data_IF_297335294608
#
_entry.id   IF_297335294608
#
_cell.length_a   1.000
_cell.length_b   1.000
_cell.length_c   1.000
_cell.angle_alpha   90.00
_cell.angle_beta   90.00
_cell.angle_gamma   90.00
#
_symmetry.space_group_name_H-M   'P 1'
#
loop_
_entity.id
_entity.type
_entity.pdbx_description
1 polymer ?
#
# COMPACT_ATOMS: atom_id res chain seq x y z
N UNK A 1 -3.95 -15.69 14.29
CA UNK A 1 -3.79 -13.79 14.28
C UNK A 1 -4.78 -13.39 14.63
N UNK A 2 -4.28 -12.37 15.76
CA UNK A 2 -4.88 -10.91 16.05
C UNK A 2 -4.95 -10.04 15.50
N UNK A 3 -5.96 -9.19 14.52
CA UNK A 3 -5.54 -7.83 14.14
C UNK A 3 -6.05 -6.66 14.87
N UNK A 4 -5.36 -5.85 14.59
CA UNK A 4 -5.86 -4.36 14.97
C UNK A 4 -5.51 -3.63 13.82
N UNK A 5 -6.81 -3.01 13.56
CA UNK A 5 -7.18 -2.00 12.41
C UNK A 5 -6.77 -0.27 12.81
N UNK A 6 -5.94 0.20 12.12
CA UNK A 6 -5.91 1.83 12.04
C UNK A 6 -6.56 1.83 10.87
N UNK A 7 -7.72 2.98 10.72
CA UNK A 7 -8.38 3.57 9.24
C UNK A 7 -9.16 2.51 9.18
N UNK A 8 -10.82 3.44 9.09
CA UNK A 8 -12.33 2.33 8.92
C UNK A 8 -12.46 3.35 7.81
N UNK A 9 -11.41 3.46 6.58
CA UNK A 9 -11.90 3.79 5.38
C UNK A 9 -12.69 2.59 3.94
N UNK A 10 -12.34 2.82 3.23
CA UNK A 10 -12.99 2.09 2.23
C UNK A 10 -12.44 0.71 2.12
N UNK A 11 -10.89 1.01 2.07
CA UNK A 11 -9.68 -0.63 2.78
C UNK A 11 -9.96 -1.22 4.05
N UNK A 12 -10.26 -0.20 4.91
CA UNK A 12 -10.59 -0.73 6.33
C UNK A 12 -11.97 -2.19 6.26
N UNK A 13 -12.84 -0.57 5.52
CA UNK A 13 -14.40 -1.54 5.71
C UNK A 13 -14.49 -3.04 4.36
N UNK A 14 -13.45 -2.83 3.31
CA UNK A 14 -13.20 -3.96 2.72
C UNK A 14 -13.23 -5.44 3.43
N UNK A 15 -11.84 -5.08 4.30
CA UNK A 15 -10.97 -5.87 5.29
C UNK A 15 -11.85 -6.45 6.36
N UNK A 16 -12.15 -5.61 7.23
CA UNK A 16 -13.35 -6.37 7.99
C UNK A 16 -14.54 -7.01 7.40
N UNK A 17 -14.98 -6.53 6.29
CA UNK A 17 -15.99 -7.91 5.70
C UNK A 17 -15.14 -9.06 5.18
N UNK A 18 -14.35 -8.61 4.12
CA UNK A 18 -13.50 -9.90 3.67
C UNK A 18 -13.09 -11.11 5.24
N UNK A 19 -12.35 -10.23 6.26
CA UNK A 19 -11.51 -11.14 7.78
C UNK A 19 -12.87 -11.56 8.07
N UNK A 20 -13.79 -10.40 8.35
CA UNK A 20 -14.56 -11.07 9.96
C UNK A 20 -15.83 -11.70 9.75
N UNK A 21 -16.44 -11.44 8.02
CA UNK A 21 -17.61 -12.04 7.65
C UNK A 21 -17.44 -12.73 6.93
N UNK A 22 -16.55 -12.85 5.69
CA UNK A 22 -16.62 -13.77 4.27
C UNK A 22 -15.62 -14.91 4.97
N UNK A 23 -14.39 -14.77 5.93
CA UNK A 23 -13.58 -15.84 6.49
C UNK A 23 -12.66 -15.95 5.38
N UNK A 24 -12.47 -15.13 4.46
CA UNK A 24 -11.31 -15.19 3.77
C UNK A 24 -10.07 -14.65 4.24
N UNK A 25 -9.32 -14.91 5.66
CA UNK A 25 -8.09 -15.12 6.48
C UNK A 25 -8.64 -15.97 7.36
N UNK A 26 -8.60 -17.59 7.34
CA UNK A 26 -8.94 -18.51 8.29
C UNK A 26 -8.54 -18.79 9.54
N UNK A 27 -7.01 -18.25 9.53
CA UNK A 27 -6.62 -18.35 11.00
C UNK A 27 -6.10 -16.59 11.55
N UNK A 28 -7.37 -15.72 10.88
CA UNK A 28 -7.13 -14.42 11.16
C UNK A 28 -8.09 -13.87 11.90
N UNK A 29 -8.40 -12.45 12.67
CA UNK A 29 -9.60 -11.85 12.76
C UNK A 29 -9.15 -10.69 13.20
N UNK A 30 -10.16 -9.39 12.87
CA UNK A 30 -9.82 -8.01 13.28
C UNK A 30 -10.51 -7.94 14.44
N UNK A 31 -9.45 -7.53 15.44
CA UNK A 31 -10.24 -7.90 16.69
C UNK A 31 -10.58 -6.39 17.70
N UNK A 32 -9.61 -5.68 17.14
CA UNK A 32 -9.73 -4.30 17.50
C UNK A 32 -9.23 -3.08 16.14
N UNK A 33 -10.19 -2.21 16.54
CA UNK A 33 -10.29 -0.94 15.55
C UNK A 33 -10.23 0.39 16.12
N UNK A 34 -9.44 1.30 15.16
CA UNK A 34 -9.59 2.59 15.56
C UNK A 34 -9.94 3.43 14.37
N UNK A 35 -10.37 4.50 14.89
CA UNK A 35 -10.79 5.25 13.39
C UNK A 35 -10.67 6.68 14.09
N UNK A 36 -10.13 7.81 13.75
CA UNK A 36 -10.60 9.04 14.01
C UNK A 36 -11.90 9.51 14.43
N UNK A 37 -12.65 9.43 14.01
CA UNK A 37 -14.23 9.49 14.09
C UNK A 37 -14.65 8.06 14.28
N UNK A 38 -15.03 8.55 16.00
CA UNK A 38 -15.39 7.69 17.48
C UNK A 38 -17.13 6.76 16.68
N UNK A 39 -17.53 7.70 16.35
CA UNK A 39 -18.76 7.35 15.52
C UNK A 39 -18.33 6.65 14.79
N UNK A 40 -17.65 6.35 13.51
CA UNK A 40 -17.62 5.18 12.29
C UNK A 40 -17.12 3.75 12.91
N UNK A 41 -16.12 4.14 14.13
CA UNK A 41 -15.41 2.72 14.89
C UNK A 41 -16.46 2.54 15.65
N UNK A 42 -17.36 2.77 16.31
CA UNK A 42 -18.61 2.40 17.21
C UNK A 42 -19.61 1.84 16.06
N UNK A 43 -19.72 2.34 15.05
CA UNK A 43 -20.49 1.14 14.20
C UNK A 43 -19.83 0.09 13.38
N UNK A 44 -18.84 0.22 13.11
CA UNK A 44 -18.61 -0.90 12.39
C UNK A 44 -17.50 -1.95 13.07
N UNK A 45 -17.25 -1.63 14.17
CA UNK A 45 -17.16 -2.31 15.63
C UNK A 45 -18.55 -3.67 15.89
N UNK A 46 -19.80 -2.60 15.82
CA UNK A 46 -21.02 -3.68 16.89
C UNK A 46 -21.22 -4.58 15.12
N UNK A 47 -20.97 -3.83 13.77
CA UNK A 47 -21.39 -4.13 12.79
C UNK A 47 -20.55 -5.86 12.41
N UNK A 48 -18.86 -5.75 12.48
CA UNK A 48 -17.81 -6.55 12.58
C UNK A 48 -17.39 -7.80 13.75
N UNK A 49 -18.39 -7.18 14.98
CA UNK A 49 -18.16 -7.87 16.08
C UNK A 49 -16.41 -7.91 16.76
N UNK A 50 -16.03 -6.43 16.74
CA UNK A 50 -14.43 -6.16 16.99
C UNK A 50 -14.60 -5.04 18.03
N UNK A 51 -13.58 -4.94 19.11
CA UNK A 51 -13.84 -3.98 20.15
C UNK A 51 -13.01 -2.36 19.15
N UNK A 52 -13.71 -1.15 19.34
CA UNK A 52 -13.53 0.01 18.98
C UNK A 52 -12.30 0.37 20.48
N UNK A 53 -11.26 1.63 19.52
CA UNK A 53 -10.90 1.81 20.70
C UNK A 53 -10.41 3.36 20.07
N UNK A 54 -10.52 4.21 21.27
CA UNK A 54 -10.63 5.52 21.27
C UNK A 54 -8.93 6.42 21.06
N UNK A 55 -7.87 6.20 20.93
CA UNK A 55 -6.89 6.09 20.95
C UNK A 55 -6.24 4.87 20.27
N UNK A 56 -5.04 5.06 19.61
CA UNK A 56 -3.82 3.96 19.00
C UNK A 56 -3.29 3.59 20.00
N UNK A 57 -2.76 4.37 21.33
CA UNK A 57 -2.03 3.29 22.86
C UNK A 57 -3.09 2.71 23.28
N UNK A 58 -4.05 3.05 23.53
CA UNK A 58 -5.15 2.41 24.00
C UNK A 58 -5.25 0.87 23.17
N UNK A 59 -5.11 0.69 21.55
CA UNK A 59 -5.28 -0.17 20.71
C UNK A 59 -4.28 -1.28 20.61
N UNK A 60 -2.66 -0.75 21.25
CA UNK A 60 -1.59 -1.04 21.20
C UNK A 60 -1.48 -1.84 22.16
N UNK A 61 -1.83 -1.89 23.44
CA UNK A 61 -2.13 -2.61 24.84
C UNK A 61 -2.71 -3.58 24.55
N UNK A 62 -4.28 -4.12 23.61
CA UNK A 62 -4.50 -5.08 23.11
C UNK A 62 -3.62 -5.83 23.10
N UNK A 63 -4.61 -7.19 23.13
CA UNK A 63 -4.00 -8.37 22.58
C UNK A 63 -4.17 -9.00 20.91
N UNK A 64 -2.99 -7.72 20.06
CA UNK A 64 -3.27 -7.92 18.97
C UNK A 64 -1.60 -8.65 18.76
N UNK A 65 -1.76 -9.58 17.34
CA UNK A 65 -0.64 -9.75 16.87
C UNK A 65 0.19 -8.78 15.61
N UNK A 66 -0.74 -8.06 15.20
CA UNK A 66 -0.11 -7.61 13.88
C UNK A 66 -1.07 -6.02 13.78
N UNK A 67 -0.58 -4.93 13.54
CA UNK A 67 -1.68 -3.71 12.88
C UNK A 67 -1.56 -3.82 11.59
N UNK A 68 -2.75 -3.01 11.06
CA UNK A 68 -3.18 -3.20 9.92
C UNK A 68 -2.88 -1.59 9.46
N UNK A 69 -2.29 -0.36 9.27
CA UNK A 69 -2.54 0.63 8.85
C UNK A 69 -3.22 0.59 7.47
N UNK A 70 -4.63 1.34 7.52
CA UNK A 70 -5.24 1.17 6.70
C UNK A 70 -6.41 2.88 5.93
N UNK A 71 -5.29 3.79 6.59
CA UNK A 71 -6.09 4.73 6.79
C UNK A 71 -5.40 6.20 5.68
N UNK A 72 -4.27 6.86 6.73
CA UNK A 72 -3.69 8.17 5.17
C UNK A 72 -2.52 8.15 5.67
N UNK A 73 -1.37 8.74 4.58
CA UNK A 73 0.25 9.36 5.36
C UNK A 73 0.38 9.61 6.44
N UNK A 74 -0.09 10.83 6.61
CA UNK A 74 -0.58 11.61 7.73
C UNK A 74 -0.80 10.47 8.87
N UNK A 75 -1.83 9.37 8.80
CA UNK A 75 -1.86 9.08 10.26
C UNK A 75 -0.89 7.46 10.31
N UNK A 76 -0.24 7.04 9.15
CA UNK A 76 1.08 6.51 9.18
C UNK A 76 2.21 6.85 9.49
N UNK A 77 2.13 8.34 9.46
CA UNK A 77 3.57 9.08 9.82
C UNK A 77 3.37 9.42 11.33
N UNK A 78 1.86 9.35 11.85
CA UNK A 78 1.81 9.32 13.32
C UNK A 78 1.79 7.93 14.36
N UNK A 79 1.68 6.93 13.50
CA UNK A 79 1.14 5.45 14.47
C UNK A 79 2.00 4.47 13.79
N UNK A 80 2.89 4.49 12.74
CA UNK A 80 3.41 3.10 12.43
C UNK A 80 4.59 3.27 13.21
N UNK A 81 5.43 4.48 14.00
CA UNK A 81 6.62 3.52 14.80
C UNK A 81 5.84 3.31 15.96
N UNK A 82 4.93 4.15 16.70
CA UNK A 82 4.47 3.57 17.56
C UNK A 82 3.80 2.12 17.75
N UNK A 83 3.41 1.77 16.73
CA UNK A 83 2.73 0.28 16.05
C UNK A 83 4.28 -0.97 16.64
N UNK A 84 5.23 -0.49 15.79
CA UNK A 84 6.53 -0.96 15.91
C UNK A 84 7.49 -1.14 17.21
N UNK A 85 7.37 0.28 17.86
CA UNK A 85 7.97 0.39 19.55
C UNK A 85 7.03 -0.36 20.31
N UNK A 86 5.72 -0.84 20.52
CA UNK A 86 4.94 -1.76 20.19
C UNK A 86 5.77 -3.55 20.35
N UNK A 87 6.54 -3.69 19.87
CA UNK A 87 6.47 -5.15 19.28
C UNK A 87 5.54 -5.91 18.70
N UNK A 88 4.92 -4.77 17.77
CA UNK A 88 3.93 -5.32 16.96
C UNK A 88 4.45 -5.39 15.55
N UNK A 89 3.75 -6.76 14.63
CA UNK A 89 4.01 -6.56 13.44
C UNK A 89 3.33 -5.35 12.50
N UNK A 90 3.73 -4.68 11.42
CA UNK A 90 2.68 -3.08 10.66
C UNK A 90 2.57 -3.89 9.35
N UNK A 91 1.30 -3.84 8.94
CA UNK A 91 0.70 -3.95 7.55
C UNK A 91 0.69 -2.83 7.21
N UNK A 92 1.38 -1.79 6.38
CA UNK A 92 1.31 -0.41 6.18
C UNK A 92 0.60 -0.56 4.76
N UNK A 93 -0.60 0.04 4.83
CA UNK A 93 -0.92 0.25 3.38
C UNK A 93 -1.02 1.96 2.51
N UNK A 94 -0.77 2.31 3.61
CA UNK A 94 -0.31 3.95 3.30
C UNK A 94 1.25 4.21 3.26
N UNK A 95 1.64 3.70 2.21
CA UNK A 95 3.26 3.01 1.72
C UNK A 95 4.03 4.24 1.40
N UNK A 96 2.90 5.60 1.37
CA UNK A 96 3.58 6.75 0.68
C UNK A 96 4.53 7.39 1.68
N UNK A 97 4.08 7.60 2.94
CA UNK A 97 5.70 7.58 4.38
C UNK A 97 6.40 6.92 3.72
N UNK A 98 7.18 5.80 3.46
CA UNK A 98 8.45 5.38 3.09
C UNK A 98 8.79 6.51 1.96
N UNK A 99 8.23 7.27 1.43
CA UNK A 99 9.40 7.86 0.33
C UNK A 99 9.94 8.96 1.30
N UNK A 100 9.92 9.15 2.40
CA UNK A 100 10.34 9.73 3.81
C UNK A 100 11.62 8.78 4.06
N UNK A 101 13.07 9.48 3.57
CA UNK A 101 14.54 8.33 4.08
C UNK A 101 14.78 8.08 5.30
N UNK A 102 13.88 9.38 6.22
CA UNK A 102 14.80 9.22 7.80
C UNK A 102 13.56 8.29 8.57
N UNK A 103 12.32 8.20 7.77
CA UNK A 103 11.07 7.67 8.65
C UNK A 103 11.75 6.05 8.33
N UNK A 104 12.02 5.91 6.99
CA UNK A 104 12.36 4.41 6.69
C UNK A 104 13.56 3.84 7.29
N UNK A 105 15.02 4.77 7.47
CA UNK A 105 16.00 4.27 8.54
C UNK A 105 15.39 3.78 10.01
N UNK A 106 14.92 4.71 10.44
CA UNK A 106 13.97 4.83 11.74
C UNK A 106 13.30 3.51 11.93
N UNK A 107 12.65 3.42 11.16
CA UNK A 107 11.37 2.23 10.93
C UNK A 107 12.58 0.67 10.95
N UNK A 108 13.32 0.71 10.39
CA UNK A 108 14.14 -0.46 10.09
C UNK A 108 14.77 -0.19 11.59
N UNK A 109 15.82 0.52 12.33
CA UNK A 109 16.39 -0.12 13.43
C UNK A 109 15.04 -0.47 14.14
N UNK A 110 13.94 0.40 14.44
CA UNK A 110 13.35 -0.19 15.25
C UNK A 110 12.56 -1.30 15.36
N UNK A 111 12.63 -2.21 13.93
CA UNK A 111 12.27 -3.49 13.30
C UNK A 111 13.09 -4.51 14.00
N UNK A 112 14.42 -4.43 13.76
CA UNK A 112 15.57 -5.18 14.07
C UNK A 112 15.80 -5.19 15.51
N UNK A 113 15.32 -3.95 16.55
CA UNK A 113 15.36 -3.86 17.62
C UNK A 113 14.25 -4.77 18.25
N UNK A 114 12.99 -4.75 18.06
CA UNK A 114 12.07 -5.32 18.83
C UNK A 114 11.83 -6.27 18.30
N UNK A 115 12.34 -6.96 16.91
CA UNK A 115 11.69 -8.35 16.24
C UNK A 115 10.79 -7.95 15.29
N UNK A 116 10.48 -7.40 14.88
CA UNK A 116 9.13 -7.10 14.18
C UNK A 116 8.89 -6.85 12.89
N UNK A 117 8.10 -6.91 11.94
CA UNK A 117 7.94 -6.53 10.69
C UNK A 117 7.02 -5.34 10.00
N UNK A 118 7.69 -5.09 8.74
CA UNK A 118 6.86 -3.92 8.33
C UNK A 118 6.42 -4.72 6.95
N UNK A 119 4.89 -4.97 7.07
CA UNK A 119 4.79 -5.92 5.44
C UNK A 119 4.20 -4.39 4.68
N UNK A 120 4.50 -4.61 3.48
CA UNK A 120 3.86 -3.83 2.04
C UNK A 120 3.63 -4.60 1.27
N UNK A 121 2.19 -4.20 0.75
CA UNK A 121 1.73 -4.97 -0.14
C UNK A 121 1.81 -4.39 -1.35
N UNK A 122 1.44 -5.31 -2.57
CA UNK A 122 2.18 -4.32 -3.61
C UNK A 122 1.05 -3.10 -4.47
N UNK A 123 -0.23 -3.03 -3.78
CA UNK A 123 -0.93 -2.22 -4.37
C UNK A 123 -1.42 -2.71 -5.51
N UNK A 124 -1.67 -1.27 -6.22
CA UNK A 124 -2.61 -2.17 -7.68
C UNK A 124 -1.64 -2.39 -8.92
N UNK A 125 -0.03 -3.03 -8.36
CA UNK A 125 0.85 -3.18 -9.29
C UNK A 125 1.49 -4.92 -9.30
N UNK A 126 2.17 -5.29 -9.74
CA UNK A 126 2.80 -6.36 -9.71
C UNK A 126 4.02 -6.88 -10.70
N UNK A 127 4.72 -7.69 -10.13
CA UNK A 127 5.83 -8.26 -11.02
C UNK A 127 7.00 -7.73 -9.81
N UNK A 128 6.96 -7.35 -8.30
CA UNK A 128 7.92 -7.16 -7.83
C UNK A 128 8.78 -8.23 -7.24
N UNK A 129 8.42 -9.18 -7.67
CA UNK A 129 8.90 -10.53 -7.17
C UNK A 129 10.10 -10.69 -8.03
N UNK A 130 10.08 -10.56 -9.45
CA UNK A 130 10.86 -9.87 -10.37
C UNK A 130 12.19 -9.06 -10.37
N UNK A 131 11.33 -8.01 -9.56
CA UNK A 131 12.40 -6.96 -9.63
C UNK A 131 13.47 -6.89 -8.49
N UNK A 132 12.78 -7.98 -7.26
CA UNK A 132 13.54 -8.33 -6.09
C UNK A 132 14.46 -9.09 -6.26
N UNK A 133 14.48 -10.04 -7.14
CA UNK A 133 15.35 -11.59 -7.76
C UNK A 133 16.63 -10.56 -8.27
N UNK A 134 15.82 -9.95 -9.12
CA UNK A 134 16.63 -9.19 -10.16
C UNK A 134 17.64 -8.72 -9.48
N UNK A 135 17.33 -7.58 -8.38
CA UNK A 135 18.11 -6.56 -7.69
C UNK A 135 19.07 -7.28 -6.62
N UNK A 136 18.82 -8.34 -6.32
CA UNK A 136 19.48 -9.24 -5.48
C UNK A 136 20.73 -9.79 -5.19
N UNK A 137 21.43 -9.73 -6.53
CA UNK A 137 22.41 -9.94 -7.78
C UNK A 137 22.60 -8.81 -8.42
N UNK A 138 22.54 -7.51 -7.92
CA UNK A 138 22.80 -5.82 -8.45
C UNK A 138 22.58 -6.57 -10.38
N UNK A 139 20.93 -7.28 -10.88
CA UNK A 139 21.04 -7.62 -11.86
C UNK A 139 20.07 -6.45 -12.55
N UNK A 140 19.78 -5.33 -12.07
CA UNK A 140 18.90 -4.13 -12.78
C UNK A 140 19.69 -2.98 -13.72
N UNK A 141 19.74 -2.95 -14.84
CA UNK A 141 20.00 -1.96 -15.24
C UNK A 141 18.68 -0.39 -15.51
N UNK A 142 16.99 -0.90 -15.09
CA UNK A 142 16.51 0.01 -15.78
C UNK A 142 15.05 0.02 -15.13
N UNK A 143 13.85 0.33 -14.44
CA UNK A 143 12.46 0.60 -14.08
C UNK A 143 12.58 1.30 -14.18
N UNK A 144 11.01 1.08 -14.93
CA UNK A 144 10.13 2.17 -15.28
C UNK A 144 8.67 1.88 -14.91
N UNK A 145 7.98 2.86 -14.65
CA UNK A 145 6.61 2.92 -14.83
C UNK A 145 5.68 3.94 -15.62
N UNK A 146 5.06 3.29 -16.25
CA UNK A 146 4.18 4.47 -16.69
C UNK A 146 2.76 4.34 -16.12
N UNK A 147 1.86 5.30 -15.58
CA UNK A 147 0.88 5.48 -14.70
C UNK A 147 -0.38 6.71 -16.25
N UNK A 148 -1.09 5.46 -16.94
CA UNK A 148 -2.25 6.24 -17.58
C UNK A 148 -3.07 6.31 -16.42
N UNK A 149 -4.22 7.74 -15.85
CA UNK A 149 -5.66 7.85 -15.70
C UNK A 149 -6.68 8.54 -16.52
N UNK A 150 -7.94 8.28 -16.14
CA UNK A 150 -8.88 9.47 -16.55
C UNK A 150 -8.18 10.68 -15.95
N UNK A 151 -8.59 11.76 -16.73
CA UNK A 151 -8.41 13.23 -16.17
C UNK A 151 -8.62 13.58 -14.93
N UNK A 152 -10.17 13.22 -14.90
CA UNK A 152 -10.76 13.24 -13.33
C UNK A 152 -10.00 12.84 -12.51
N UNK A 153 -9.64 11.70 -12.71
CA UNK A 153 -8.59 11.09 -11.52
C UNK A 153 -7.13 11.76 -10.83
N UNK A 154 -6.93 12.72 -11.53
CA UNK A 154 -5.49 13.49 -11.06
C UNK A 154 -6.02 15.11 -11.02
N UNK A 155 -5.00 15.48 -10.02
CA UNK A 155 -5.20 17.00 -9.35
C UNK A 155 -5.24 17.75 -10.55
N UNK A 156 -4.34 17.93 -11.70
CA UNK A 156 -3.94 18.86 -12.85
C UNK A 156 -4.22 17.92 -14.08
N UNK A 157 -5.71 17.19 -14.33
CA UNK A 157 -5.83 16.58 -15.42
C UNK A 157 -7.52 17.12 -15.46
N UNK A 158 -8.27 17.52 -14.96
CA UNK A 158 -9.65 18.30 -14.86
C UNK A 158 -9.67 18.63 -16.15
N UNK A 159 -9.06 19.52 -16.42
CA UNK A 159 -9.33 20.28 -18.23
C UNK A 159 -8.62 19.26 -19.42
N UNK A 160 -8.15 18.34 -19.12
CA UNK A 160 -7.37 17.57 -20.11
C UNK A 160 -8.26 17.00 -21.20
N UNK A 161 -8.22 17.39 -22.81
CA UNK A 161 -9.77 16.85 -23.23
C UNK A 161 -8.44 15.67 -24.68
N UNK A 162 -7.16 15.62 -24.43
CA UNK A 162 -6.36 14.99 -25.64
C UNK A 162 -5.31 13.96 -24.02
N UNK A 163 -4.72 12.91 -24.95
CA UNK A 163 -3.72 12.47 -24.09
C UNK A 163 -2.53 13.32 -23.77
N UNK A 164 -2.34 13.78 -22.59
CA UNK A 164 -1.09 14.22 -21.83
C UNK A 164 -0.16 13.88 -21.59
N UNK A 165 1.05 14.00 -21.19
CA UNK A 165 2.03 13.53 -20.17
C UNK A 165 1.96 14.62 -19.23
N UNK A 166 1.40 14.20 -18.22
CA UNK A 166 1.38 15.00 -16.85
C UNK A 166 2.92 15.60 -16.22
N UNK A 167 3.81 14.56 -16.13
CA UNK A 167 4.97 14.29 -15.31
C UNK A 167 5.98 13.15 -16.21
N UNK A 168 7.28 13.55 -16.40
CA UNK A 168 7.87 12.48 -16.63
C UNK A 168 9.46 12.69 -15.75
N UNK A 169 9.89 12.13 -15.15
CA UNK A 169 11.12 11.92 -14.28
C UNK A 169 11.40 10.83 -13.62
N UNK A 170 12.03 11.04 -12.43
CA UNK A 170 12.29 9.94 -11.21
C UNK A 170 11.03 10.04 -10.36
N UNK A 171 11.42 9.02 -9.75
CA UNK A 171 10.40 8.59 -8.65
C UNK A 171 10.35 9.24 -7.76
N UNK A 172 11.71 9.83 -7.09
CA UNK A 172 12.23 10.95 -5.94
C UNK A 172 11.30 12.08 -6.39
N UNK A 173 11.27 12.43 -7.60
CA UNK A 173 10.88 13.85 -8.26
C UNK A 173 9.10 13.83 -7.81
N UNK A 174 8.75 12.60 -8.54
CA UNK A 174 6.82 12.05 -8.76
C UNK A 174 6.54 12.22 -7.58
N UNK A 175 7.42 11.56 -6.30
CA UNK A 175 6.88 11.53 -5.04
C UNK A 175 6.30 13.27 -4.27
N UNK A 176 7.88 13.90 -4.71
CA UNK A 176 7.69 15.02 -4.46
C UNK A 176 6.50 15.98 -4.71
N UNK A 177 5.94 15.83 -6.14
CA UNK A 177 5.26 16.58 -7.12
C UNK A 177 3.21 15.96 -6.50
N UNK A 178 3.41 14.31 -6.60
CA UNK A 178 1.98 14.04 -6.34
C UNK A 178 2.06 13.03 -5.26
N UNK A 179 2.00 13.26 -4.21
CA UNK A 179 2.23 12.31 -2.90
C UNK A 179 1.37 11.61 -2.59
N UNK A 180 0.35 12.30 -2.55
CA UNK A 180 -1.11 10.89 -2.80
C UNK A 180 -1.66 10.37 -3.96
N UNK A 181 -1.07 10.12 -4.94
CA UNK A 181 -0.84 9.32 -5.87
C UNK A 181 -0.11 8.43 -6.46
N UNK A 182 0.94 8.02 -6.10
CA UNK A 182 2.33 7.48 -6.15
C UNK A 182 2.93 6.62 -5.70
N UNK A 183 1.96 6.02 -4.55
CA UNK A 183 1.90 4.85 -3.74
C UNK A 183 3.05 3.64 -4.37
N UNK A 184 2.49 3.25 -5.42
CA UNK A 184 3.00 2.57 -7.05
C UNK A 184 3.93 2.33 -6.98
N UNK A 185 4.61 3.66 -7.63
CA UNK A 185 6.06 3.81 -7.83
C UNK A 185 7.10 3.65 -6.76
N UNK A 186 6.69 4.05 -5.05
CA UNK A 186 7.20 3.98 -3.99
C UNK A 186 7.47 2.61 -3.91
N UNK A 187 6.66 1.51 -3.53
CA UNK A 187 6.90 0.17 -3.33
C UNK A 187 7.74 -0.61 -4.58
N UNK A 188 7.34 0.13 -5.90
CA UNK A 188 8.34 -0.36 -6.95
C UNK A 188 9.59 0.28 -7.23
N UNK A 189 10.37 1.36 -6.65
CA UNK A 189 11.59 1.57 -6.24
C UNK A 189 11.85 1.18 -5.50
N UNK A 190 11.20 0.90 -4.16
CA UNK A 190 12.06 0.04 -2.91
C UNK A 190 11.99 -1.62 -3.74
N UNK A 191 11.46 -2.50 -4.09
CA UNK A 191 11.20 -3.60 -4.94
C UNK A 191 12.50 -3.51 -6.13
N UNK A 192 12.62 -2.28 -6.68
CA UNK A 192 13.65 -2.24 -7.84
C UNK A 192 15.18 -1.42 -7.61
N UNK A 193 15.74 -0.52 -8.18
CA UNK A 193 16.33 0.93 -8.06
C UNK A 193 17.15 1.72 -7.32
N UNK A 194 15.59 2.19 -6.47
CA UNK A 194 14.88 3.19 -5.45
C UNK A 194 14.80 3.96 -6.46
N UNK A 195 14.08 4.98 -5.16
CA UNK A 195 13.56 6.05 -6.10
C UNK A 195 14.30 7.11 -7.18
N UNK A 196 15.52 7.24 -6.98
CA UNK A 196 16.40 8.15 -7.62
C UNK A 196 16.36 7.61 -9.16
N UNK A 197 16.83 6.42 -9.16
CA UNK A 197 17.24 5.96 -10.29
C UNK A 197 15.78 5.04 -11.24
N UNK A 198 14.35 4.93 -10.12
CA UNK A 198 13.08 4.62 -11.24
C UNK A 198 12.75 5.60 -11.24
N UNK A 199 12.22 5.24 -12.90
CA UNK A 199 11.33 5.84 -14.07
C UNK A 199 10.21 6.05 -13.60
N UNK A 200 9.14 7.44 -13.64
CA UNK A 200 8.03 7.53 -13.47
C UNK A 200 7.11 8.51 -14.54
N UNK A 201 6.55 7.86 -15.39
CA UNK A 201 5.54 8.54 -16.19
C UNK A 201 3.83 8.69 -15.62
N UNK A 202 3.37 9.69 -15.87
CA UNK A 202 1.84 9.85 -15.53
C UNK A 202 1.34 10.84 -16.49
N UNK A 203 0.33 9.94 -17.40
CA UNK A 203 -0.51 10.17 -18.36
C UNK A 203 -2.08 10.67 -17.87
N UNK A 204 -2.34 11.53 -18.43
CA UNK A 204 -3.86 12.13 -18.34
C UNK A 204 -4.51 11.51 -19.63
N UNK A 205 -5.37 10.36 -19.74
CA UNK A 205 -6.41 10.22 -20.86
C UNK A 205 -7.56 10.41 -21.06
N UNK A 206 -8.78 10.82 -21.47
CA UNK A 206 -9.88 10.93 -21.80
C UNK A 206 -10.64 9.35 -22.34
N UNK A 207 -9.77 8.81 -23.12
CA UNK A 207 -10.17 7.55 -23.62
C UNK A 207 -10.08 6.49 -22.69
N UNK A 208 -9.33 6.32 -21.36
CA UNK A 208 -9.29 5.23 -20.77
C UNK A 208 -10.31 5.56 -19.48
N UNK A 209 -10.95 4.60 -19.16
CA UNK A 209 -12.22 4.53 -18.09
C UNK A 209 -11.36 4.30 -16.95
N UNK A 210 -10.21 3.81 -16.68
CA UNK A 210 -9.40 2.48 -15.55
C UNK A 210 -7.83 3.02 -15.40
N UNK A 211 -7.25 2.87 -13.81
CA UNK A 211 -6.22 2.96 -13.60
C UNK A 211 -5.14 2.14 -14.47
N UNK A 212 -4.06 2.27 -15.47
CA UNK A 212 -3.47 1.34 -16.05
C UNK A 212 -2.17 1.47 -15.69
N UNK A 213 -0.99 0.89 -15.77
CA UNK A 213 -0.10 1.16 -14.84
C UNK A 213 0.88 0.19 -15.98
N UNK A 214 1.76 0.62 -16.68
CA UNK A 214 2.74 -0.56 -17.09
C UNK A 214 4.26 -0.69 -16.44
N UNK A 215 4.55 -1.77 -16.47
CA UNK A 215 6.00 -1.43 -15.63
C UNK A 215 6.49 -1.84 -16.37
N UNK A 216 8.17 -1.58 -17.12
CA UNK A 216 8.83 -2.00 -17.61
C UNK A 216 9.91 -1.80 -17.06
N UNK A 217 11.07 -3.14 -17.10
CA UNK A 217 12.41 -3.42 -16.69
C UNK A 217 13.49 -4.29 -16.76
N UNK A 218 14.54 -3.87 -17.06
CA UNK A 218 15.55 -4.69 -17.96
C UNK A 218 16.83 -4.56 -17.14
N UNK A 219 17.91 -5.64 -17.61
CA UNK A 219 18.78 -6.02 -16.53
C UNK A 219 19.71 -7.20 -16.98
N UNK A 220 20.39 -8.06 -16.50
CA UNK A 220 20.94 -9.60 -17.11
C UNK A 220 20.06 -10.11 -16.70
N UNK A 221 19.45 -10.31 -16.40
CA UNK A 221 18.00 -11.03 -16.17
C UNK A 221 17.15 -10.73 -17.09
N UNK A 222 17.24 -9.81 -18.26
CA UNK A 222 16.17 -9.70 -19.80
C UNK A 222 15.32 -8.75 -19.15
N UNK A 223 14.29 -8.94 -19.72
CA UNK A 223 13.07 -7.73 -19.93
C UNK A 223 12.05 -8.16 -19.37
N UNK A 224 11.09 -7.34 -18.71
CA UNK A 224 9.93 -7.51 -18.14
C UNK A 224 9.47 -6.29 -18.66
N UNK A 225 7.75 -6.65 -19.10
CA UNK A 225 6.94 -5.68 -19.58
C UNK A 225 5.48 -6.54 -18.89
N UNK A 226 4.83 -5.79 -17.74
CA UNK A 226 3.82 -6.04 -17.08
C UNK A 226 2.80 -4.73 -17.33
N UNK A 227 2.01 -4.99 -17.75
CA UNK A 227 0.72 -4.00 -17.99
C UNK A 227 -0.81 -4.83 -16.74
N UNK A 228 -0.91 -3.91 -15.85
CA UNK A 228 -2.40 -3.86 -15.11
C UNK A 228 -3.83 -2.63 -15.50
N UNK A 229 -4.21 -3.45 -15.81
CA UNK A 229 -5.49 -2.00 -16.09
C UNK A 229 -6.40 -2.29 -14.95
N UNK A 230 -6.96 -1.67 -13.89
CA UNK A 230 -7.57 -2.05 -12.39
C UNK A 230 -8.26 -1.41 -12.36
N UNK A 231 -9.59 -2.42 -12.35
CA UNK A 231 -10.87 -1.60 -11.99
C UNK A 231 -11.00 -0.99 -10.75
N UNK A 232 -12.09 -0.50 -10.33
CA UNK A 232 -12.28 0.73 -9.44
C UNK A 232 -12.72 -0.33 -7.83
N UNK A 233 -12.54 0.35 -7.04
CA UNK A 233 -13.00 -0.38 -5.47
C UNK A 233 -14.86 -0.23 -6.28
N UNK A 234 -15.35 -1.22 -5.37
CA UNK A 234 -16.96 -0.80 -5.69
C UNK A 234 -17.50 0.56 -5.44
N UNK A 235 -17.16 0.67 -3.97
CA UNK A 235 -17.76 2.14 -3.22
C UNK A 235 -16.42 2.90 -3.35
N UNK A 236 -15.74 2.94 -3.99
CA UNK A 236 -14.48 4.55 -4.30
C UNK A 236 -14.08 3.94 -5.37
N UNK A 237 -14.18 4.70 -6.85
CA UNK A 237 -13.81 5.20 -7.84
C UNK A 237 -12.29 5.60 -8.30
N UNK A 238 -11.83 6.43 -7.42
CA UNK A 238 -10.71 7.11 -6.87
C UNK A 238 -9.55 5.56 -6.39
N UNK A 239 -9.95 4.77 -6.16
CA UNK A 239 -8.86 3.25 -6.14
C UNK A 239 -9.07 2.40 -6.19
N UNK A 240 -8.13 1.67 -7.07
CA UNK A 240 -7.87 0.45 -7.77
C UNK A 240 -8.43 -0.66 -6.33
N UNK A 241 -9.18 -1.86 -7.34
CA UNK A 241 -9.75 -2.56 -6.17
C UNK A 241 -8.69 -3.74 -6.12
N UNK A 242 -7.49 -3.69 -6.71
CA UNK A 242 -6.03 -4.65 -6.98
C UNK A 242 -5.27 -3.79 -5.67
N UNK A 243 -5.20 -2.76 -5.48
CA UNK A 243 -4.80 -2.15 -3.66
C UNK A 243 -5.61 -2.66 -2.97
N UNK A 244 -6.36 -3.20 -2.69
CA UNK A 244 -7.76 -3.23 -1.43
C UNK A 244 -7.26 -5.33 -1.36
N UNK A 245 -7.22 -5.85 -2.08
CA UNK A 245 -6.99 -6.86 -2.30
C UNK A 245 -5.65 -7.43 -2.30
N UNK A 246 -4.61 -6.61 -2.57
CA UNK A 246 -3.15 -6.61 -2.35
C UNK A 246 -2.83 -6.86 -0.76
N UNK A 247 -3.40 -6.10 0.06
CA UNK A 247 -3.20 -5.56 1.35
C UNK A 247 -3.56 -7.02 2.20
N UNK A 248 -5.40 -7.73 1.83
CA UNK A 248 -5.42 -9.16 2.06
C UNK A 248 -4.62 -10.02 1.70
N UNK A 249 -4.48 -10.09 0.23
CA UNK A 249 -3.21 -11.32 -0.09
C UNK A 249 -1.78 -11.18 0.74
N UNK A 250 -1.43 -10.35 1.23
CA UNK A 250 -0.10 -9.88 1.93
C UNK A 250 -0.38 -10.94 3.24
N UNK A 251 -1.75 -10.65 3.90
CA UNK A 251 -2.34 -11.22 5.43
C UNK A 251 -2.28 -12.66 4.99
N UNK A 252 -2.41 -13.10 4.02
CA UNK A 252 -2.66 -14.79 3.65
C UNK A 252 -1.42 -15.40 3.34
N UNK A 253 -0.48 -14.74 2.57
CA UNK A 253 0.33 -15.09 2.30
C UNK A 253 1.43 -15.24 3.81
N UNK A 254 1.01 -14.71 4.85
CA UNK A 254 1.84 -14.11 5.97
C UNK A 254 1.65 -15.97 6.48
N UNK A 255 0.17 -16.06 6.60
CA UNK A 255 -0.59 -17.25 7.51
C UNK A 255 0.01 -18.81 6.46
N UNK A 256 0.16 -18.74 5.52
CA UNK A 256 0.29 -19.89 4.68
C UNK A 256 2.21 -20.03 5.32
N UNK A 257 1.93 -21.81 5.36
CA UNK A 257 3.79 -22.11 5.62
C UNK A 257 4.14 -22.47 4.06
N UNK A 258 3.56 -21.99 3.13
CA UNK A 258 3.84 -22.17 2.07
C UNK A 258 4.03 -20.78 1.03
N UNK A 259 5.12 -20.02 1.13
CA UNK A 259 4.85 -18.40 0.50
C UNK A 259 5.57 -18.78 -0.63
N UNK A 260 4.96 -17.78 -1.71
CA UNK A 260 5.41 -17.28 -3.03
C UNK A 260 6.13 -15.94 -2.69
N UNK A 261 7.24 -15.93 -3.28
CA UNK A 261 7.99 -15.00 -3.10
C UNK A 261 7.87 -13.29 -4.03
#
# INVERSE_FOLDING_TARGET
MKLGLIGCGNIGKFLLQAINNDGLLPGGRIVAIYARREEVAAQLAEEFRTQPYRDVDELLKSDVDLVIEAATIEAAEEYALKVLKSGKDLLLSSIGVMANSAFEEQSNQICKLNNVNILLPSGAIGGLDVLKSAKAVNGLESVCITTRKPPNALPAGSSVTEETVLFEGTAAEAIKLFPRNINVAIVLSMAGLGSEKTKVKIIADPKVLKNNHLIEASGSFGKLKLEVENDPMPNNPKTSYLAALSVLATLQNKEKSVQIG
#
